data_IF_504368982118
#
_entry.id   IF_504368982118
#
_cell.length_a   1.000
_cell.length_b   1.000
_cell.length_c   1.000
_cell.angle_alpha   90.00
_cell.angle_beta   90.00
_cell.angle_gamma   90.00
#
_symmetry.space_group_name_H-M   'P 1'
#
loop_
_entity.id
_entity.type
_entity.pdbx_description
1 polymer ?
#
# COMPACT_ATOMS: atom_id res chain seq x y z
N UNK A 1 -1.91 26.36 -4.86
CA UNK A 1 -3.11 26.57 -6.08
C UNK A 1 -3.41 24.88 -6.10
N UNK A 2 -2.05 23.67 -6.04
CA UNK A 2 -2.78 22.05 -6.08
C UNK A 2 -3.32 21.90 -5.32
N UNK A 3 -3.54 22.49 -4.25
CA UNK A 3 -4.54 21.50 -2.79
C UNK A 3 -5.90 21.75 -3.64
N UNK A 4 -6.38 22.53 -4.35
CA UNK A 4 -7.68 23.19 -4.34
C UNK A 4 -8.62 22.31 -5.71
N UNK A 5 -7.44 21.28 -6.49
CA UNK A 5 -7.55 19.92 -7.74
C UNK A 5 -8.31 19.52 -6.67
N UNK A 6 -7.86 18.76 -5.06
CA UNK A 6 -8.28 17.82 -4.72
C UNK A 6 -9.63 18.01 -4.29
N UNK A 7 -10.59 16.31 -4.96
CA UNK A 7 -11.79 16.34 -5.08
C UNK A 7 -12.28 16.95 -3.51
N UNK A 8 -12.04 16.98 -2.64
CA UNK A 8 -12.90 17.25 -1.22
C UNK A 8 -13.11 19.24 -1.07
N UNK A 9 -12.49 19.64 -2.10
CA UNK A 9 -12.50 21.15 -2.39
C UNK A 9 -13.35 21.46 -3.66
N UNK A 10 -14.13 20.45 -3.84
CA UNK A 10 -14.74 20.96 -5.29
C UNK A 10 -16.14 21.55 -4.79
N UNK A 11 -16.57 23.10 -5.22
CA UNK A 11 -17.23 23.88 -5.18
C UNK A 11 -18.57 23.39 -5.12
N UNK A 12 -19.65 23.35 -4.21
CA UNK A 12 -21.25 22.59 -4.34
C UNK A 12 -22.26 23.80 -3.71
N UNK A 13 -23.42 23.81 -4.56
CA UNK A 13 -24.44 24.51 -4.58
C UNK A 13 -25.00 23.81 -3.52
N UNK A 14 -24.84 24.47 -2.16
CA UNK A 14 -25.61 24.51 -1.05
C UNK A 14 -27.17 24.20 -1.59
N UNK A 15 -28.06 24.97 -1.89
CA UNK A 15 -29.26 24.97 -2.23
C UNK A 15 -29.86 23.63 -3.01
N UNK A 16 -28.88 22.91 -4.22
CA UNK A 16 -29.02 21.98 -4.64
C UNK A 16 -28.75 20.95 -3.90
N UNK A 17 -27.59 20.74 -2.99
CA UNK A 17 -27.38 19.60 -2.31
C UNK A 17 -27.95 19.74 -1.28
N UNK A 18 -29.33 20.41 -0.21
CA UNK A 18 -29.96 20.23 0.33
C UNK A 18 -31.36 19.97 -0.59
N UNK A 19 -31.43 20.11 -1.94
CA UNK A 19 -32.78 19.51 -2.49
C UNK A 19 -32.41 18.18 -2.79
N UNK A 20 -31.20 17.75 -2.85
CA UNK A 20 -31.08 16.41 -3.07
C UNK A 20 -30.79 15.43 -1.57
N UNK A 21 -31.36 15.96 -0.57
CA UNK A 21 -31.34 15.45 0.56
C UNK A 21 -30.35 15.33 1.21
N UNK A 22 -28.88 16.29 1.07
CA UNK A 22 -27.60 16.76 1.79
C UNK A 22 -28.34 17.43 3.10
N UNK A 23 -27.98 17.56 4.16
CA UNK A 23 -27.51 18.39 5.43
C UNK A 23 -26.35 18.77 5.63
N UNK A 24 -26.24 19.99 6.15
CA UNK A 24 -25.36 20.89 6.91
C UNK A 24 -25.05 20.67 8.19
N UNK A 25 -23.94 20.30 8.79
CA UNK A 25 -23.81 20.28 10.38
C UNK A 25 -23.55 19.05 10.77
N UNK A 26 -22.87 18.93 11.88
CA UNK A 26 -22.21 17.72 12.54
C UNK A 26 -23.33 16.99 13.17
N UNK A 27 -24.35 17.84 13.87
CA UNK A 27 -25.48 17.56 14.63
C UNK A 27 -26.46 16.86 13.71
N UNK A 28 -26.94 17.71 12.65
CA UNK A 28 -28.09 17.34 11.76
C UNK A 28 -27.59 16.02 10.70
N UNK A 29 -26.24 15.79 10.73
CA UNK A 29 -25.65 14.50 10.05
C UNK A 29 -25.88 13.51 11.03
N UNK A 30 -25.57 13.51 12.08
CA UNK A 30 -25.56 12.28 13.17
C UNK A 30 -27.29 12.06 13.44
N UNK A 31 -28.28 13.26 13.67
CA UNK A 31 -29.20 12.89 13.84
C UNK A 31 -30.40 12.86 12.25
N UNK A 32 -30.11 12.45 11.20
CA UNK A 32 -30.48 12.35 9.77
C UNK A 32 -31.45 10.86 9.80
N UNK A 33 -32.90 11.22 10.99
CA UNK A 33 -33.51 9.96 10.29
C UNK A 33 -33.57 9.23 9.42
N UNK A 34 -33.42 7.79 9.42
CA UNK A 34 -33.38 7.17 7.74
C UNK A 34 -31.92 7.28 6.88
N UNK A 35 -31.17 8.32 7.41
CA UNK A 35 -29.80 8.39 6.74
C UNK A 35 -29.45 9.82 5.42
N UNK A 36 -28.92 9.81 5.18
CA UNK A 36 -28.58 10.96 4.27
C UNK A 36 -28.83 10.68 2.74
N UNK A 37 -30.04 11.13 2.08
CA UNK A 37 -30.28 10.63 0.48
C UNK A 37 -29.38 11.01 0.14
N UNK A 38 -28.44 12.54 -0.07
CA UNK A 38 -27.16 12.61 -0.76
C UNK A 38 -26.35 11.38 -0.97
N UNK A 39 -26.07 11.51 -2.45
CA UNK A 39 -25.05 10.22 -2.63
C UNK A 39 -25.70 8.86 -3.04
N UNK A 40 -27.27 8.61 -2.38
CA UNK A 40 -27.47 7.35 -2.30
C UNK A 40 -27.69 6.72 -3.68
N UNK A 41 -27.40 7.40 -4.53
CA UNK A 41 -28.35 7.32 -6.05
C UNK A 41 -27.52 8.46 -7.13
N UNK A 42 -27.37 8.08 -8.43
CA UNK A 42 -26.96 8.92 -9.44
C UNK A 42 -27.74 10.35 -9.67
N UNK A 43 -28.92 10.44 -9.09
CA UNK A 43 -30.15 11.53 -9.07
C UNK A 43 -29.44 12.15 -7.85
N UNK A 44 -29.29 11.74 -6.82
CA UNK A 44 -28.91 12.35 -6.05
C UNK A 44 -27.64 12.94 -5.64
N UNK A 45 -26.77 13.37 -6.95
CA UNK A 45 -25.80 13.73 -6.84
C UNK A 45 -25.25 15.10 -7.27
N UNK A 46 -24.86 16.27 -7.01
CA UNK A 46 -24.56 17.31 -7.47
C UNK A 46 -23.05 16.95 -8.44
N UNK A 47 -22.85 17.19 -10.06
CA UNK A 47 -21.99 17.00 -11.16
C UNK A 47 -21.46 18.06 -11.33
N UNK A 48 -20.21 18.68 -11.30
CA UNK A 48 -19.59 19.76 -11.82
C UNK A 48 -18.04 19.04 -12.84
N UNK A 49 -18.07 17.77 -12.46
CA UNK A 49 -16.86 17.29 -13.28
C UNK A 49 -17.46 16.71 -14.91
N UNK A 50 -16.85 16.27 -15.34
CA UNK A 50 -16.83 15.94 -16.96
C UNK A 50 -17.73 15.06 -17.62
N UNK A 51 -17.85 14.26 -16.58
CA UNK A 51 -19.09 13.19 -16.36
C UNK A 51 -19.99 12.68 -15.39
N UNK A 52 -21.40 12.15 -15.46
CA UNK A 52 -22.30 11.87 -14.86
C UNK A 52 -22.65 10.65 -14.76
N UNK A 53 -23.08 10.04 -13.44
CA UNK A 53 -23.11 8.11 -13.48
C UNK A 53 -24.70 8.68 -13.62
N UNK A 54 -24.71 7.46 -15.11
CA UNK A 54 -26.05 7.53 -15.19
C UNK A 54 -26.70 5.93 -15.00
N UNK A 55 -26.00 4.91 -14.44
CA UNK A 55 -26.68 3.82 -14.17
C UNK A 55 -25.58 3.43 -13.30
N UNK A 56 -25.86 3.09 -11.75
CA UNK A 56 -24.84 2.38 -10.70
C UNK A 56 -26.02 1.00 -10.58
N UNK A 57 -25.24 -0.22 -10.87
CA UNK A 57 -25.56 -1.40 -10.66
C UNK A 57 -25.02 -2.57 -10.15
N UNK A 58 -25.28 -3.61 -9.34
CA UNK A 58 -24.70 -4.68 -9.05
C UNK A 58 -23.06 -5.01 -9.65
N UNK A 59 -22.74 -4.63 -10.74
CA UNK A 59 -21.86 -5.27 -11.74
C UNK A 59 -21.46 -4.40 -12.51
N UNK A 60 -21.67 -3.20 -13.05
CA UNK A 60 -21.31 -2.05 -13.50
C UNK A 60 -21.98 -0.62 -13.11
N UNK A 61 -20.87 0.68 -13.29
CA UNK A 61 -20.91 1.88 -13.11
C UNK A 61 -20.89 2.02 -15.14
N UNK A 62 -22.01 3.24 -15.20
CA UNK A 62 -22.39 4.16 -16.41
C UNK A 62 -21.79 5.21 -16.20
N UNK A 63 -20.64 5.55 -16.62
CA UNK A 63 -20.86 7.32 -17.11
C UNK A 63 -20.72 7.58 -18.24
N UNK A 64 -22.27 8.91 -18.16
CA UNK A 64 -22.06 9.73 -19.88
C UNK A 64 -21.69 10.77 -19.55
N UNK A 65 -21.36 11.57 -20.69
CA UNK A 65 -20.57 12.92 -21.00
C UNK A 65 -21.70 14.38 -20.41
N UNK A 66 -21.13 14.96 -19.04
CA UNK A 66 -21.79 16.27 -18.74
C UNK A 66 -22.15 17.60 -19.51
N UNK A 67 -22.89 17.62 -20.54
CA UNK A 67 -23.11 18.46 -21.52
C UNK A 67 -23.46 19.59 -20.89
N UNK A 68 -23.81 20.07 -19.39
CA UNK A 68 -23.38 20.99 -18.86
C UNK A 68 -22.18 21.47 -18.30
N UNK A 69 -21.17 20.51 -17.93
CA UNK A 69 -19.69 20.89 -18.08
C UNK A 69 -19.08 22.05 -18.58
N UNK A 70 -18.20 22.66 -18.14
CA UNK A 70 -17.85 24.04 -18.49
C UNK A 70 -16.46 24.00 -19.67
N UNK A 71 -16.16 22.69 -19.71
CA UNK A 71 -15.15 22.58 -20.97
C UNK A 71 -15.54 21.40 -21.55
N UNK A 72 -16.84 21.17 -21.84
CA UNK A 72 -17.14 20.24 -22.44
C UNK A 72 -16.68 19.92 -23.66
N UNK A 73 -16.22 20.76 -24.64
CA UNK A 73 -15.50 20.22 -25.74
C UNK A 73 -14.26 19.94 -25.49
N UNK A 74 -13.75 19.77 -24.60
CA UNK A 74 -12.55 18.49 -24.49
C UNK A 74 -13.17 17.33 -24.34
N UNK A 75 -14.26 17.15 -24.31
CA UNK A 75 -14.42 15.65 -23.46
C UNK A 75 -15.09 14.78 -24.69
N UNK A 76 -13.94 13.68 -25.38
CA UNK A 76 -13.41 13.01 -26.21
C UNK A 76 -14.51 11.63 -26.42
N UNK A 77 -14.60 11.23 -25.03
CA UNK A 77 -15.44 9.97 -25.03
C UNK A 77 -16.50 10.40 -24.38
N UNK A 78 -17.50 9.95 -25.21
CA UNK A 78 -18.92 10.21 -24.58
C UNK A 78 -19.85 9.09 -23.48
N UNK A 79 -19.07 8.36 -23.37
CA UNK A 79 -19.20 7.13 -22.38
C UNK A 79 -18.53 6.44 -22.05
N UNK A 80 -18.65 6.21 -20.59
CA UNK A 80 -17.59 4.86 -19.86
C UNK A 80 -18.28 4.00 -19.15
N UNK A 81 -17.86 3.14 -19.41
CA UNK A 81 -18.60 1.61 -19.04
C UNK A 81 -17.66 1.19 -17.69
N UNK A 82 -17.55 1.11 -16.72
CA UNK A 82 -16.80 0.05 -15.68
C UNK A 82 -17.17 -0.97 -15.36
N UNK A 83 -17.02 -2.29 -15.47
CA UNK A 83 -17.46 -3.69 -15.34
C UNK A 83 -16.93 -4.00 -13.72
N UNK A 84 -17.65 -4.50 -13.41
CA UNK A 84 -16.83 -5.34 -12.06
C UNK A 84 -16.15 -6.56 -12.19
N UNK A 85 -15.08 -6.46 -11.78
CA UNK A 85 -14.36 -8.10 -11.48
C UNK A 85 -13.98 -8.48 -10.29
N UNK A 86 -14.50 -9.65 -10.02
CA UNK A 86 -14.49 -10.39 -8.57
C UNK A 86 -13.13 -10.90 -8.46
N UNK A 87 -12.30 -10.75 -9.23
CA UNK A 87 -10.64 -11.36 -9.47
C UNK A 87 -10.49 -12.84 -8.86
N UNK A 88 -11.45 -13.93 -9.37
CA UNK A 88 -11.81 -15.07 -9.20
C UNK A 88 -11.30 -15.90 -9.94
N UNK A 89 -11.31 -15.35 -11.13
CA UNK A 89 -10.35 -16.09 -12.85
C UNK A 89 -9.51 -14.56 -13.13
N UNK A 90 -7.99 -15.01 -13.00
CA UNK A 90 -7.28 -13.90 -13.31
C UNK A 90 -6.66 -13.83 -14.87
N UNK A 91 -7.68 -14.65 -15.58
CA UNK A 91 -7.59 -14.47 -16.99
C UNK A 91 -8.81 -13.55 -17.67
N UNK A 92 -10.09 -13.52 -16.81
CA UNK A 92 -10.76 -12.83 -17.25
C UNK A 92 -10.95 -11.35 -17.91
N UNK A 93 -10.31 -10.55 -17.16
CA UNK A 93 -10.07 -9.12 -17.59
C UNK A 93 -9.08 -9.31 -19.49
N UNK A 94 -8.08 -9.95 -19.46
CA UNK A 94 -7.48 -10.40 -20.70
C UNK A 94 -8.28 -11.07 -21.85
N UNK A 95 -9.33 -11.73 -21.09
CA UNK A 95 -9.95 -12.61 -21.91
C UNK A 95 -11.21 -11.42 -22.82
N UNK A 96 -12.02 -11.00 -21.61
CA UNK A 96 -13.01 -10.13 -22.08
C UNK A 96 -12.01 -8.75 -22.90
N UNK A 97 -10.75 -8.22 -22.97
CA UNK A 97 -10.16 -7.45 -23.76
C UNK A 97 -10.06 -7.87 -24.87
N UNK A 98 -9.74 -9.36 -24.92
CA UNK A 98 -9.32 -10.07 -26.25
C UNK A 98 -10.36 -10.66 -27.23
N UNK A 99 -11.72 -10.26 -26.55
CA UNK A 99 -13.15 -10.30 -27.09
C UNK A 99 -13.68 -9.40 -27.22
N UNK A 100 -13.28 -7.85 -27.25
CA UNK A 100 -14.08 -6.83 -27.27
C UNK A 100 -14.94 -6.34 -26.45
N UNK A 101 -15.08 -7.14 -25.28
CA UNK A 101 -15.48 -6.92 -24.11
C UNK A 101 -15.17 -5.49 -23.04
N UNK A 102 -13.74 -5.37 -23.23
CA UNK A 102 -13.17 -4.16 -22.78
C UNK A 102 -11.87 -3.37 -23.88
N UNK A 103 -11.62 -2.46 -23.31
CA UNK A 103 -10.90 -1.12 -24.53
C UNK A 103 -9.59 -1.85 -24.18
N UNK A 104 -9.14 -2.39 -22.59
CA UNK A 104 -8.02 -2.52 -22.44
C UNK A 104 -7.41 -2.99 -21.09
N UNK A 105 -7.33 -4.19 -20.52
CA UNK A 105 -6.83 -4.41 -19.58
C UNK A 105 -5.34 -3.95 -18.35
N UNK A 106 -4.88 -4.06 -17.20
CA UNK A 106 -3.87 -4.42 -16.65
C UNK A 106 -3.27 -5.82 -16.52
N UNK A 107 -2.28 -6.65 -17.00
CA UNK A 107 -1.93 -7.76 -17.29
C UNK A 107 -1.63 -8.28 -15.63
N UNK A 108 -1.99 -8.99 -14.71
CA UNK A 108 -1.37 -10.12 -13.79
C UNK A 108 -0.83 -10.57 -14.39
N UNK A 109 0.14 -11.53 -13.83
CA UNK A 109 1.23 -12.52 -13.99
C UNK A 109 0.42 -13.98 -14.97
N UNK A 110 -0.47 -14.21 -14.77
CA UNK A 110 -0.66 -15.40 -15.52
C UNK A 110 -1.37 -14.35 -16.54
N UNK A 111 -2.01 -13.54 -16.95
CA UNK A 111 -2.51 -13.32 -18.42
C UNK A 111 -1.17 -12.40 -18.97
N UNK A 112 0.05 -11.79 -18.36
CA UNK A 112 1.45 -11.66 -19.15
C UNK A 112 1.83 -13.31 -19.62
N UNK A 113 1.58 -14.84 -19.17
CA UNK A 113 1.77 -15.87 -19.73
C UNK A 113 1.14 -16.06 -20.73
N UNK A 114 -0.23 -15.71 -20.41
CA UNK A 114 -1.23 -16.03 -22.13
C UNK A 114 -0.62 -15.22 -22.72
N UNK A 115 -0.74 -14.07 -22.93
CA UNK A 115 -0.38 -12.88 -23.70
C UNK A 115 0.88 -13.53 -24.66
N UNK A 116 1.61 -13.85 -23.98
CA UNK A 116 2.66 -14.30 -24.51
C UNK A 116 2.88 -15.67 -25.16
N UNK A 117 1.88 -16.46 -24.75
CA UNK A 117 1.41 -17.75 -25.61
C UNK A 117 0.36 -17.37 -26.70
N UNK A 118 -0.36 -16.20 -26.64
CA UNK A 118 -1.11 -15.75 -27.95
C UNK A 118 -0.43 -15.12 -28.68
N UNK A 119 1.25 -14.88 -28.55
CA UNK A 119 1.63 -14.28 -29.33
C UNK A 119 1.27 -12.63 -29.54
N UNK A 120 0.76 -12.01 -28.73
CA UNK A 120 0.03 -10.67 -28.40
C UNK A 120 0.81 -9.43 -27.56
N UNK A 121 1.67 -10.42 -26.79
CA UNK A 121 2.57 -9.28 -25.88
C UNK A 121 3.22 -8.45 -26.29
N UNK A 122 3.91 -9.12 -27.19
CA UNK A 122 5.02 -7.53 -27.34
C UNK A 122 4.76 -6.50 -28.75
N UNK A 123 3.05 -6.74 -29.03
CA UNK A 123 2.79 -5.76 -29.76
C UNK A 123 1.72 -4.75 -29.44
N UNK A 124 0.79 -4.98 -28.21
CA UNK A 124 -0.11 -4.76 -27.57
C UNK A 124 -0.23 -4.37 -26.17
N UNK A 125 1.39 -4.81 -25.68
CA UNK A 125 1.46 -4.66 -24.24
C UNK A 125 2.69 -3.42 -24.00
N UNK A 126 2.03 -2.78 -22.78
CA UNK A 126 3.23 -1.74 -22.38
C UNK A 126 3.25 -1.97 -20.98
N UNK A 127 4.69 -1.07 -20.72
CA UNK A 127 4.27 -0.72 -19.28
C UNK A 127 4.01 1.00 -18.85
N UNK A 128 3.23 1.28 -17.81
CA UNK A 128 2.83 2.23 -17.75
C UNK A 128 3.87 2.99 -17.04
N UNK A 129 4.04 4.66 -17.39
CA UNK A 129 4.74 5.14 -15.94
C UNK A 129 4.35 4.88 -14.85
N UNK A 130 5.90 5.09 -13.76
CA UNK A 130 5.67 4.90 -12.75
C UNK A 130 4.60 5.53 -11.99
N UNK A 131 3.92 4.63 -11.29
CA UNK A 131 2.48 5.76 -10.36
C UNK A 131 2.76 6.55 -9.48
N UNK A 132 2.51 8.03 -8.85
CA UNK A 132 3.03 7.99 -7.32
C UNK A 132 2.38 7.61 -6.27
N UNK A 133 1.64 6.79 -6.08
CA UNK A 133 1.35 5.70 -4.62
C UNK A 133 2.28 4.38 -4.61
N UNK A 134 2.82 4.65 -3.32
CA UNK A 134 3.89 3.70 -2.91
C UNK A 134 3.21 3.00 -1.95
N UNK A 135 3.12 1.28 -2.65
CA UNK A 135 2.82 0.58 -1.74
C UNK A 135 3.82 0.04 -0.57
N UNK A 136 3.25 -0.56 0.61
CA UNK A 136 4.40 -1.08 1.68
C UNK A 136 4.34 -1.74 2.36
N UNK A 137 4.77 -2.16 3.34
CA UNK A 137 4.28 -3.37 4.01
C UNK A 137 4.59 -3.05 5.74
N UNK A 138 3.58 -3.03 6.43
CA UNK A 138 3.54 -2.23 7.97
C UNK A 138 3.46 -2.87 8.58
N UNK A 139 4.82 -3.10 9.82
CA UNK A 139 4.82 -3.78 11.48
C UNK A 139 3.22 -2.60 12.59
N UNK A 140 2.99 -3.48 12.98
CA UNK A 140 2.28 -2.98 14.05
C UNK A 140 3.11 -3.20 15.35
N UNK A 141 3.91 -2.08 15.55
CA UNK A 141 4.58 -2.06 17.26
C UNK A 141 4.28 -2.29 18.46
N UNK A 142 2.45 -2.03 18.10
CA UNK A 142 1.73 -2.19 19.79
C UNK A 142 0.25 -2.96 19.12
N UNK A 143 0.81 -4.02 18.84
CA UNK A 143 -0.83 -4.53 18.76
C UNK A 143 -1.65 -4.80 20.28
N UNK A 144 -3.08 -4.72 20.38
CA UNK A 144 -3.93 -5.23 21.22
C UNK A 144 -4.96 -5.95 20.96
N UNK A 145 -5.46 -5.91 19.81
CA UNK A 145 -6.62 -6.67 19.36
C UNK A 145 -6.42 -7.91 18.67
N UNK A 146 -7.24 -8.95 18.70
CA UNK A 146 -6.66 -10.36 18.30
C UNK A 146 -8.27 -10.14 16.95
N UNK A 147 -9.02 -9.37 17.19
CA UNK A 147 -10.24 -9.23 16.24
C UNK A 147 -10.14 -8.42 15.63
N UNK A 148 -11.24 -8.37 14.24
CA UNK A 148 -11.43 -6.79 13.40
C UNK A 148 -12.21 -5.97 14.55
N UNK A 149 -11.78 -4.68 14.51
CA UNK A 149 -12.42 -3.53 14.65
C UNK A 149 -13.72 -3.66 14.97
N UNK A 150 -14.50 -3.58 13.51
CA UNK A 150 -15.68 -3.28 13.45
C UNK A 150 -16.53 -4.96 12.67
N UNK A 151 -16.07 -5.79 13.22
CA UNK A 151 -16.30 -7.38 13.07
C UNK A 151 -16.04 -8.44 13.66
N UNK A 152 -16.11 -7.87 14.82
CA UNK A 152 -15.47 -9.60 15.51
C UNK A 152 -15.46 -11.24 15.33
N UNK A 153 -16.67 -11.41 14.36
CA UNK A 153 -16.62 -12.62 13.96
C UNK A 153 -15.51 -12.96 13.19
N UNK A 154 -14.93 -12.21 12.45
CA UNK A 154 -13.77 -12.57 11.12
C UNK A 154 -12.58 -12.79 11.83
N UNK A 155 -11.71 -13.94 11.40
CA UNK A 155 -10.40 -14.23 11.38
C UNK A 155 -9.48 -13.54 12.68
N UNK A 156 -9.55 -14.73 13.46
CA UNK A 156 -9.15 -14.40 14.99
C UNK A 156 -7.78 -15.12 15.07
N UNK A 157 -6.83 -14.18 15.58
CA UNK A 157 -5.53 -14.58 15.62
C UNK A 157 -5.50 -15.84 16.07
N UNK A 158 -4.95 -17.19 16.14
CA UNK A 158 -4.64 -18.59 16.35
C UNK A 158 -3.70 -18.56 17.77
N UNK A 159 -2.47 -17.36 18.18
CA UNK A 159 -1.26 -17.40 19.12
C UNK A 159 -2.18 -17.27 20.35
N UNK A 160 -1.59 -17.58 21.35
CA UNK A 160 -1.60 -17.65 22.65
C UNK A 160 -1.13 -16.71 23.01
N UNK A 161 -2.04 -16.35 24.73
CA UNK A 161 -1.39 -14.92 25.29
C UNK A 161 0.42 -14.55 25.28
N UNK A 162 0.92 -15.61 25.74
CA UNK A 162 2.70 -15.52 25.53
C UNK A 162 3.29 -15.65 24.10
N UNK A 163 2.89 -16.22 23.28
CA UNK A 163 3.04 -15.82 21.91
C UNK A 163 2.86 -14.46 21.70
N UNK A 164 1.60 -13.84 21.45
CA UNK A 164 1.40 -12.79 21.21
C UNK A 164 2.06 -11.10 22.46
N UNK A 165 2.19 -11.83 23.50
CA UNK A 165 3.50 -10.63 24.36
C UNK A 165 4.52 -11.05 23.83
N UNK A 166 5.50 -12.22 22.90
CA UNK A 166 6.15 -12.16 22.67
C UNK A 166 6.72 -11.93 21.42
N UNK A 167 5.53 -11.53 20.42
CA UNK A 167 5.24 -10.88 19.21
C UNK A 167 6.02 -9.55 19.67
N UNK A 168 5.06 -8.97 20.34
CA UNK A 168 4.91 -7.58 20.42
C UNK A 168 6.09 -7.16 20.36
N UNK A 169 6.80 -7.85 22.18
CA UNK A 169 8.30 -7.41 22.42
C UNK A 169 9.19 -7.14 21.13
N UNK A 170 9.39 -8.22 20.53
CA UNK A 170 9.75 -8.71 18.91
C UNK A 170 9.63 -7.72 18.33
N UNK A 171 8.65 -7.40 18.25
CA UNK A 171 8.10 -6.02 16.73
C UNK A 171 8.66 -4.56 17.17
N UNK A 172 8.58 -4.67 19.05
CA UNK A 172 9.44 -3.28 19.53
C UNK A 172 10.66 -3.24 19.36
N UNK A 173 11.42 -4.16 18.87
CA UNK A 173 13.00 -4.27 18.90
C UNK A 173 13.42 -4.13 17.12
N UNK A 174 13.99 -3.15 17.19
CA UNK A 174 14.70 -2.22 15.87
C UNK A 174 15.22 -3.35 14.86
N UNK A 175 16.07 -4.27 15.62
CA UNK A 175 16.87 -5.30 14.84
C UNK A 175 16.19 -6.26 14.08
N UNK A 176 15.22 -6.81 15.21
CA UNK A 176 14.21 -7.60 14.81
C UNK A 176 13.13 -7.28 13.40
N UNK A 177 12.78 -5.87 13.34
CA UNK A 177 12.00 -5.28 12.18
C UNK A 177 13.35 -5.46 11.12
N UNK A 178 14.57 -5.05 11.24
CA UNK A 178 15.45 -4.94 10.23
C UNK A 178 15.80 -6.44 9.60
N UNK A 179 15.70 -7.21 10.46
CA UNK A 179 15.52 -8.78 10.22
C UNK A 179 14.48 -9.47 9.32
N UNK A 180 13.19 -8.73 9.81
CA UNK A 180 12.36 -9.23 8.66
C UNK A 180 12.39 -8.66 7.20
N UNK A 181 12.67 -7.44 7.50
CA UNK A 181 12.72 -6.12 5.75
C UNK A 181 13.71 -6.79 5.13
N UNK A 182 15.04 -7.36 5.66
CA UNK A 182 15.86 -7.43 5.00
C UNK A 182 15.76 -8.86 4.21
N UNK A 183 15.01 -10.11 5.06
CA UNK A 183 14.55 -11.22 5.02
C UNK A 183 13.95 -11.49 3.95
N UNK A 184 12.99 -10.38 3.47
CA UNK A 184 11.91 -10.11 2.61
C UNK A 184 11.96 -10.11 1.24
N UNK A 185 12.22 -11.01 0.55
CA UNK A 185 12.78 -11.37 -1.09
C UNK A 185 11.07 -10.54 -1.76
N UNK A 186 11.17 -9.24 -2.18
CA UNK A 186 10.22 -8.34 -2.55
C UNK A 186 10.05 -8.88 -3.89
N UNK A 187 11.07 -9.24 -4.15
CA UNK A 187 11.05 -9.38 -5.40
C UNK A 187 10.08 -10.82 -6.23
N UNK A 188 10.33 -12.11 -5.90
CA UNK A 188 9.41 -12.94 -6.02
C UNK A 188 8.09 -12.71 -5.20
N UNK A 189 7.84 -12.01 -4.02
CA UNK A 189 6.73 -11.41 -3.82
C UNK A 189 5.90 -10.35 -5.16
N UNK A 190 6.53 -9.63 -5.38
CA UNK A 190 6.43 -8.94 -6.66
C UNK A 190 5.52 -9.70 -8.08
N UNK A 191 6.58 -10.86 -8.18
CA UNK A 191 6.56 -11.89 -9.21
C UNK A 191 5.05 -12.66 -9.57
N UNK A 192 4.38 -12.29 -8.24
CA UNK A 192 3.44 -13.06 -7.73
C UNK A 192 2.17 -12.29 -8.75
N UNK A 193 2.22 -10.96 -8.96
CA UNK A 193 1.38 -9.74 -9.51
C UNK A 193 1.78 -9.40 -11.17
N UNK A 194 3.16 -9.40 -11.49
CA UNK A 194 3.53 -8.83 -12.37
C UNK A 194 4.00 -9.90 -13.05
N UNK A 195 4.17 -11.01 -12.93
CA UNK A 195 5.25 -11.92 -13.59
C UNK A 195 7.03 -11.78 -13.49
N UNK A 196 7.45 -12.52 -13.62
CA UNK A 196 8.87 -12.63 -13.11
C UNK A 196 9.63 -11.26 -13.83
N UNK A 197 9.11 -11.30 -15.70
CA UNK A 197 9.86 -9.99 -15.83
C UNK A 197 9.85 -9.29 -15.62
N UNK A 198 8.96 -8.64 -14.84
CA UNK A 198 8.71 -7.43 -14.18
C UNK A 198 8.67 -6.74 -12.96
N UNK A 199 9.23 -7.77 -12.31
CA UNK A 199 9.11 -8.49 -10.58
C UNK A 199 10.30 -7.40 -10.00
N UNK A 200 11.30 -6.64 -10.97
CA UNK A 200 11.78 -5.78 -10.21
C UNK A 200 11.10 -3.88 -10.50
N UNK A 201 10.78 -3.66 -11.78
CA UNK A 201 10.13 -2.64 -12.09
C UNK A 201 9.53 -1.59 -11.50
N UNK A 202 8.32 -1.96 -10.14
CA UNK A 202 7.84 -1.41 -9.83
C UNK A 202 8.14 -1.67 -8.49
N UNK A 203 9.43 -2.05 -7.97
CA UNK A 203 9.62 -1.95 -6.89
C UNK A 203 10.51 -0.65 -6.69
N UNK A 204 10.41 0.75 -5.11
CA UNK A 204 10.83 1.43 -4.89
C UNK A 204 11.57 0.53 -3.53
N UNK A 205 12.46 0.91 -3.13
CA UNK A 205 13.38 1.27 -1.86
C UNK A 205 13.08 2.22 -0.96
N UNK A 206 12.85 3.63 -1.79
CA UNK A 206 12.54 4.71 -0.69
C UNK A 206 11.01 4.26 -0.07
N UNK A 207 10.46 5.73 0.56
CA UNK A 207 8.88 5.59 0.99
C UNK A 207 8.29 6.47 -0.61
N UNK A 208 9.61 7.46 -1.01
CA UNK A 208 8.44 7.84 -2.52
C UNK A 208 8.97 7.37 -3.84
N UNK A 209 8.41 6.95 -4.63
CA UNK A 209 8.93 6.19 -5.92
C UNK A 209 9.84 7.08 -6.72
N UNK A 210 10.86 6.56 -6.70
CA UNK A 210 11.79 7.25 -8.08
C UNK A 210 12.71 8.44 -7.59
N UNK A 211 12.15 9.23 -8.44
CA UNK A 211 12.31 10.94 -8.37
C UNK A 211 10.77 11.39 -8.18
N UNK A 212 10.39 11.40 -6.99
CA UNK A 212 8.85 12.07 -7.10
C UNK A 212 8.96 13.23 -6.29
N UNK A 213 10.37 13.09 -5.16
CA UNK A 213 10.72 14.39 -4.64
C UNK A 213 11.45 14.57 -4.50
N UNK A 214 11.95 16.17 -4.91
CA UNK A 214 13.54 16.50 -4.49
C UNK A 214 13.27 17.90 -3.68
N UNK A 215 14.80 18.33 -3.15
CA UNK A 215 14.52 19.52 -2.40
C UNK A 215 14.65 20.75 -3.77
N UNK A 216 14.06 21.92 -3.17
CA UNK A 216 13.78 22.86 -4.09
C UNK A 216 14.75 23.97 -3.95
N UNK A 217 15.16 23.69 -2.89
CA UNK A 217 16.54 24.89 -2.25
C UNK A 217 17.68 23.86 -1.58
N UNK A 218 18.63 24.26 -1.61
CA UNK A 218 19.89 23.63 -0.58
C UNK A 218 19.80 23.95 0.92
N UNK A 219 19.87 22.42 1.47
CA UNK A 219 19.14 22.21 2.63
C UNK A 219 20.50 21.63 3.31
N UNK A 220 21.59 22.56 4.27
CA UNK A 220 21.98 21.46 5.71
C UNK A 220 21.07 20.91 6.49
N UNK A 221 21.55 19.74 7.31
CA UNK A 221 20.87 19.14 8.15
C UNK A 221 22.04 17.99 8.80
N UNK A 222 22.14 18.08 9.95
CA UNK A 222 22.79 16.85 10.97
C UNK A 222 22.47 15.47 10.67
N UNK A 223 23.28 14.74 10.40
CA UNK A 223 23.17 13.36 10.27
C UNK A 223 24.16 12.50 11.03
N UNK A 224 23.98 12.04 12.57
CA UNK A 224 24.57 12.05 13.19
C UNK A 224 25.70 12.58 13.50
N UNK A 225 25.20 13.87 14.44
CA UNK A 225 26.47 14.75 14.32
C UNK A 225 27.08 15.45 13.58
N UNK A 226 26.69 14.77 12.28
CA UNK A 226 28.01 15.67 10.82
C UNK A 226 26.96 16.40 10.37
N UNK A 227 27.21 17.52 10.10
CA UNK A 227 26.68 18.57 9.20
C UNK A 227 27.26 18.40 7.74
N UNK A 228 26.07 18.20 6.66
CA UNK A 228 25.98 17.52 5.55
C UNK A 228 24.72 18.81 4.70
N UNK A 229 25.55 19.42 3.81
CA UNK A 229 24.68 20.01 2.94
C UNK A 229 23.95 19.50 1.49
N UNK A 230 22.38 19.55 1.26
CA UNK A 230 22.45 18.48 0.17
C UNK A 230 21.88 20.06 -1.02
N UNK A 231 22.21 20.04 -1.79
CA UNK A 231 22.31 21.33 -2.77
C UNK A 231 20.52 21.07 -3.63
N UNK A 232 20.12 22.23 -3.94
CA UNK A 232 18.96 22.23 -4.82
C UNK A 232 18.65 21.06 -5.99
N UNK A 233 17.94 20.24 -6.20
CA UNK A 233 17.30 19.22 -6.83
C UNK A 233 18.10 17.72 -6.53
N UNK A 234 18.75 17.72 -5.08
CA UNK A 234 18.69 16.48 -4.54
C UNK A 234 17.49 15.80 -4.29
N UNK A 235 17.53 14.68 -4.65
CA UNK A 235 16.30 13.26 -4.87
C UNK A 235 16.07 12.98 -3.47
N UNK A 236 15.11 12.90 -2.69
CA UNK A 236 14.84 11.70 -1.25
C UNK A 236 15.23 10.86 -1.21
N UNK A 237 15.68 9.87 -2.26
CA UNK A 237 16.30 8.72 -2.13
C UNK A 237 17.46 8.83 -1.77
N UNK A 238 18.59 9.93 -2.29
CA UNK A 238 19.77 9.95 -2.15
C UNK A 238 19.85 10.36 -0.42
N UNK A 239 19.32 11.50 -0.42
CA UNK A 239 19.08 11.57 1.76
C UNK A 239 19.31 10.54 2.78
N UNK A 240 17.80 9.67 2.31
CA UNK A 240 17.64 8.31 2.76
C UNK A 240 18.84 7.42 3.03
N UNK A 241 19.25 7.59 1.46
CA UNK A 241 20.83 6.44 1.39
C UNK A 241 21.88 6.75 3.31
N UNK A 242 21.96 8.33 2.69
CA UNK A 242 22.70 9.00 3.50
C UNK A 242 22.68 8.52 5.22
N UNK A 243 21.22 8.74 5.32
CA UNK A 243 20.93 8.49 7.13
C UNK A 243 21.28 6.65 7.26
N UNK A 244 20.12 6.14 6.18
CA UNK A 244 20.99 4.69 6.20
C UNK A 244 22.30 3.95 6.72
N UNK A 245 23.40 5.19 5.73
CA UNK A 245 24.79 4.06 5.84
C UNK A 245 25.13 5.15 7.24
N UNK A 246 24.30 6.29 7.86
CA UNK A 246 24.73 6.76 8.85
C UNK A 246 24.33 5.78 10.19
N UNK A 247 23.22 5.12 10.14
CA UNK A 247 22.86 4.28 10.86
C UNK A 247 23.38 3.09 10.83
N UNK A 248 24.35 2.89 10.15
CA UNK A 248 25.22 1.38 9.79
C UNK A 248 24.56 0.31 9.16
N UNK A 249 22.99 0.58 8.40
CA UNK A 249 22.48 0.05 8.10
C UNK A 249 22.66 -0.51 6.87
N UNK A 250 22.80 -2.08 6.29
CA UNK A 250 23.47 -2.49 5.11
C UNK A 250 22.41 -2.47 3.94
N UNK A 251 21.51 -1.78 3.66
CA UNK A 251 20.72 -1.79 2.67
C UNK A 251 21.27 -0.36 1.69
N UNK A 252 20.88 -0.78 0.30
CA UNK A 252 20.50 0.43 -0.73
C UNK A 252 19.20 0.66 -0.91
N UNK A 253 18.90 2.12 -0.84
CA UNK A 253 17.79 2.74 -1.48
C UNK A 253 17.74 3.33 -2.34
N UNK A 254 19.25 4.10 -2.87
CA UNK A 254 19.29 5.08 -4.35
C UNK A 254 20.41 4.08 -5.12
N UNK A 255 20.52 3.60 -5.91
CA UNK A 255 21.50 3.42 -7.15
C UNK A 255 21.62 4.76 -8.12
N UNK A 256 23.44 5.30 -7.61
CA UNK A 256 23.42 6.43 -8.26
C UNK A 256 23.53 6.32 -9.82
N UNK A 257 23.49 4.97 -10.31
CA UNK A 257 23.96 4.63 -11.84
C UNK A 257 22.49 4.58 -12.59
N UNK A 258 21.59 4.68 -11.99
CA UNK A 258 20.34 4.16 -12.61
C UNK A 258 19.86 5.46 -13.49
N UNK A 259 18.62 5.26 -14.70
CA UNK A 259 18.57 6.11 -15.04
C UNK A 259 19.75 7.11 -16.49
N UNK A 260 20.51 6.35 -16.43
CA UNK A 260 21.55 7.39 -17.19
C UNK A 260 22.36 8.07 -16.68
N UNK A 261 22.82 7.66 -15.21
CA UNK A 261 23.62 9.05 -14.23
C UNK A 261 22.70 10.00 -13.01
N UNK A 262 21.31 9.88 -13.61
CA UNK A 262 20.24 10.64 -12.63
C UNK A 262 20.29 10.24 -11.30
N UNK A 263 20.26 8.76 -11.52
CA UNK A 263 19.98 7.80 -10.17
C UNK A 263 18.17 7.81 -9.90
N UNK A 264 18.33 6.13 -9.04
CA UNK A 264 16.69 5.86 -8.56
C UNK A 264 16.48 5.35 -7.67
N UNK A 265 15.83 5.18 -6.95
CA UNK A 265 15.39 4.48 -5.61
C UNK A 265 14.08 3.00 -6.07
N UNK A 266 13.92 3.38 -7.90
CA UNK A 266 13.14 2.29 -7.97
C UNK A 266 13.58 1.37 -9.27
N UNK A 267 13.26 0.59 -8.86
CA UNK A 267 13.82 -0.90 -10.47
C UNK A 267 14.61 -1.94 -9.83
N UNK A 268 15.22 -1.79 -8.25
CA UNK A 268 15.73 -2.98 -7.89
C UNK A 268 15.11 -3.37 -6.57
N UNK A 269 15.79 -4.44 -6.27
CA UNK A 269 15.36 -4.55 -4.75
C UNK A 269 16.31 -4.19 -3.65
N UNK A 270 16.89 -3.29 -3.03
CA UNK A 270 18.11 -2.97 -2.20
C UNK A 270 17.96 -3.45 -0.91
N UNK A 271 16.69 -4.08 -0.62
CA UNK A 271 16.54 -4.15 1.15
C UNK A 271 16.84 -5.71 1.40
N UNK A 272 16.37 -6.47 0.23
CA UNK A 272 16.76 -8.45 0.30
C UNK A 272 18.24 -8.38 0.67
N UNK A 273 18.39 -9.12 1.67
CA UNK A 273 19.69 -9.44 1.87
C UNK A 273 19.87 -10.84 3.00
N UNK A 274 19.82 -11.80 2.52
CA UNK A 274 20.01 -13.19 4.28
C UNK A 274 20.57 -13.17 4.75
N UNK A 275 21.69 -12.64 4.61
CA UNK A 275 22.97 -12.51 5.31
C UNK A 275 23.48 -11.49 6.00
N UNK A 276 22.76 -10.47 6.10
CA UNK A 276 22.74 -8.87 6.76
C UNK A 276 21.13 -9.40 7.52
N UNK A 277 19.94 -9.65 7.21
CA UNK A 277 19.02 -10.19 7.61
C UNK A 277 19.38 -11.44 8.84
N UNK A 278 19.96 -12.21 9.09
CA UNK A 278 20.77 -13.11 9.54
C UNK A 278 21.52 -12.49 11.07
N UNK A 279 22.19 -11.55 10.24
CA UNK A 279 22.98 -10.96 11.74
C UNK A 279 22.04 -9.74 12.38
N UNK A 280 21.31 -9.11 12.10
CA UNK A 280 20.36 -8.35 12.59
C UNK A 280 19.19 -9.42 13.92
N UNK A 281 18.57 -10.49 13.30
CA UNK A 281 17.87 -11.67 13.83
C UNK A 281 18.73 -11.91 14.83
N UNK A 282 20.15 -12.41 15.25
CA UNK A 282 21.11 -12.74 16.29
C UNK A 282 21.63 -11.34 17.01
N UNK A 283 21.40 -9.93 16.43
CA UNK A 283 21.76 -9.12 17.80
C UNK A 283 20.21 -8.92 18.52
N UNK A 284 18.56 -8.99 17.40
CA UNK A 284 17.32 -9.14 17.64
C UNK A 284 17.58 -10.39 19.33
N UNK A 285 18.04 -11.51 18.84
CA UNK A 285 17.60 -12.82 19.80
C UNK A 285 18.83 -12.65 20.94
N UNK A 286 19.67 -11.71 20.74
CA UNK A 286 20.67 -11.32 22.09
C UNK A 286 19.88 -10.22 22.96
N UNK A 287 19.44 -9.22 22.55
CA UNK A 287 18.49 -8.25 23.11
C UNK A 287 17.11 -8.68 23.95
N UNK A 288 16.20 -9.16 23.21
CA UNK A 288 15.22 -9.96 23.98
C UNK A 288 15.62 -10.99 24.72
N UNK A 289 16.64 -11.48 24.67
CA UNK A 289 17.00 -12.56 25.63
C UNK A 289 17.29 -12.22 26.82
N UNK A 290 17.80 -10.95 27.01
CA UNK A 290 18.54 -9.39 27.69
C UNK A 290 17.19 -9.21 28.38
N UNK A 291 15.72 -9.07 28.16
CA UNK A 291 14.54 -8.81 28.56
C UNK A 291 13.57 -9.59 28.61
N UNK A 292 14.33 -11.21 28.77
CA UNK A 292 13.42 -12.05 29.62
C UNK A 292 12.83 -13.00 28.28
N UNK A 293 13.08 -12.75 27.44
CA UNK A 293 12.27 -13.04 25.92
C UNK A 293 13.33 -13.90 25.15
N UNK A 294 13.23 -15.13 25.49
CA UNK A 294 13.59 -15.97 24.04
C UNK A 294 13.04 -16.48 22.80
N UNK A 295 14.31 -16.76 21.91
CA UNK A 295 13.72 -16.59 20.81
C UNK A 295 14.59 -17.74 19.85
N UNK A 296 13.57 -18.61 19.65
CA UNK A 296 14.93 -19.69 18.07
C UNK A 296 13.78 -20.41 17.49
N UNK A 297 14.57 -21.37 16.65
CA UNK A 297 13.61 -22.30 16.02
C UNK A 297 12.76 -23.17 16.50
N UNK A 298 13.20 -23.33 17.60
CA UNK A 298 12.24 -24.44 18.50
C UNK A 298 11.36 -23.70 19.84
N UNK A 299 11.44 -22.17 19.63
CA UNK A 299 10.38 -21.13 20.14
C UNK A 299 10.53 -20.04 19.59
N UNK A 300 9.97 -20.45 18.86
CA UNK A 300 9.56 -18.80 17.44
C UNK A 300 8.91 -18.00 17.66
N UNK A 301 9.06 -16.62 17.41
CA UNK A 301 8.22 -15.61 17.17
C UNK A 301 7.18 -15.73 15.85
N UNK A 302 5.63 -15.95 16.11
CA UNK A 302 4.77 -15.80 15.36
C UNK A 302 4.18 -14.47 15.17
N UNK A 303 4.16 -14.27 13.92
CA UNK A 303 3.57 -13.34 13.21
C UNK A 303 2.22 -13.44 12.11
N UNK A 304 1.78 -12.42 12.31
CA UNK A 304 0.23 -12.90 11.50
C UNK A 304 -0.11 -11.84 10.49
N UNK A 305 -0.14 -12.10 9.49
CA UNK A 305 -0.25 -11.42 8.14
C UNK A 305 -2.15 -11.64 7.46
N UNK A 306 -2.78 -10.92 7.62
CA UNK A 306 -4.34 -11.20 6.68
C UNK A 306 -4.09 -11.39 5.69
N UNK A 307 -4.71 -12.85 4.83
CA UNK A 307 -4.18 -13.15 3.65
C UNK A 307 -5.64 -12.94 2.63
N UNK A 308 -5.55 -12.73 2.03
CA UNK A 308 -7.05 -12.46 1.13
C UNK A 308 -6.86 -14.13 0.21
N UNK A 309 -7.86 -14.88 0.81
CA UNK A 309 -7.89 -16.22 0.06
C UNK A 309 -8.95 -16.35 -1.28
N UNK A 310 -9.25 -15.48 -1.02
CA UNK A 310 -10.31 -14.89 -2.72
C UNK A 310 -9.90 -14.55 -3.77
N UNK A 311 -8.54 -14.08 -3.82
CA UNK A 311 -7.76 -13.52 -4.36
C UNK A 311 -6.55 -14.71 -4.66
N UNK A 312 -6.31 -15.25 -5.99
CA UNK A 312 -5.13 -15.97 -6.14
C UNK A 312 -3.70 -15.45 -6.08
N UNK A 313 -3.14 -13.79 -6.79
CA UNK A 313 -2.47 -13.26 -6.76
C UNK A 313 -1.84 -12.85 -5.64
N UNK A 314 -3.03 -12.21 -4.66
CA UNK A 314 -2.58 -11.82 -3.26
C UNK A 314 -2.45 -12.79 -2.24
N UNK A 315 -3.12 -14.24 -2.24
CA UNK A 315 -2.95 -15.51 -1.52
C UNK A 315 -1.63 -16.03 -1.85
N UNK A 316 -1.19 -15.75 -2.81
CA UNK A 316 0.18 -16.24 -3.44
C UNK A 316 1.27 -15.21 -3.25
N UNK A 317 1.18 -13.76 -3.09
CA UNK A 317 2.38 -13.20 -2.62
C UNK A 317 2.55 -13.34 -0.90
N UNK A 318 1.42 -13.13 0.08
CA UNK A 318 1.05 -13.68 0.88
C UNK A 318 1.98 -15.25 1.71
N UNK A 319 1.44 -16.04 0.73
CA UNK A 319 2.74 -17.28 0.58
C UNK A 319 4.25 -16.68 -0.12
N UNK A 320 4.26 -16.14 -0.63
CA UNK A 320 6.14 -15.71 -0.61
C UNK A 320 6.64 -15.21 -0.13
N UNK A 321 6.18 -14.30 1.07
CA UNK A 321 6.48 -13.52 2.32
C UNK A 321 6.48 -14.28 3.16
N UNK A 322 5.84 -15.13 3.15
CA UNK A 322 5.93 -16.42 4.67
C UNK A 322 7.10 -17.46 3.61
N UNK A 323 6.85 -17.99 3.21
CA UNK A 323 8.50 -18.66 2.68
C UNK A 323 9.75 -17.81 3.02
N UNK A 324 9.88 -16.70 2.21
CA UNK A 324 11.35 -15.51 2.46
C UNK A 324 11.27 -15.82 3.62
N UNK A 325 10.20 -15.51 4.59
CA UNK A 325 10.80 -14.98 6.22
C UNK A 325 11.54 -16.20 6.85
N UNK A 326 10.36 -17.35 6.71
CA UNK A 326 11.24 -18.79 7.37
C UNK A 326 12.20 -18.89 6.74
N UNK A 327 12.21 -18.91 5.78
CA UNK A 327 13.48 -19.52 5.34
C UNK A 327 14.79 -18.64 5.84
N UNK A 328 14.29 -17.41 5.26
CA UNK A 328 15.84 -16.71 5.62
C UNK A 328 16.33 -16.68 7.11
N UNK A 329 15.58 -16.97 8.21
CA UNK A 329 15.52 -16.38 9.58
C UNK A 329 15.19 -18.37 10.10
N UNK A 330 15.39 -19.09 9.73
CA UNK A 330 15.68 -20.41 9.85
C UNK A 330 15.03 -20.73 10.81
N UNK A 331 13.53 -20.68 10.70
CA UNK A 331 12.22 -21.55 11.38
C UNK A 331 12.37 -20.38 12.68
N UNK A 332 13.03 -18.95 13.62
CA UNK A 332 13.09 -18.46 14.42
C UNK A 332 11.68 -17.04 14.27
N UNK A 333 11.19 -16.97 13.24
CA UNK A 333 10.23 -16.29 13.00
C UNK A 333 8.91 -17.13 12.76
N UNK A 334 7.85 -17.59 12.32
CA UNK A 334 7.04 -18.34 11.99
C UNK A 334 5.57 -17.25 10.91
N UNK A 335 5.13 -17.13 9.93
CA UNK A 335 4.55 -16.08 9.46
C UNK A 335 3.20 -16.72 9.55
N UNK A 336 2.09 -16.58 10.21
CA UNK A 336 0.39 -17.08 10.17
C UNK A 336 -0.24 -16.20 9.14
N UNK A 337 -0.60 -17.08 8.12
CA UNK A 337 -1.40 -16.32 7.60
C UNK A 337 -2.86 -16.47 7.80
N UNK A 338 -3.28 -15.49 7.81
CA UNK A 338 -4.75 -15.34 8.79
C UNK A 338 -5.86 -14.76 7.71
N UNK A 339 -6.73 -16.24 7.14
CA UNK A 339 -7.63 -16.19 6.43
C UNK A 339 -8.78 -15.28 6.14
N UNK A 340 -8.66 -14.10 4.74
CA UNK A 340 -9.83 -13.39 5.21
C UNK A 340 -10.34 -13.58 3.52
N UNK A 341 -11.61 -13.99 3.66
CA UNK A 341 -12.57 -14.40 2.66
C UNK A 341 -13.14 -13.62 1.64
N UNK A 342 -13.10 -12.47 2.75
CA UNK A 342 -13.77 -11.35 1.88
C UNK A 342 -12.91 -9.65 1.53
N UNK A 343 -12.67 -8.59 0.86
CA UNK A 343 -12.09 -7.74 0.76
C UNK A 343 -12.79 -6.91 2.22
N UNK A 344 -13.67 -6.97 2.50
CA UNK A 344 -14.52 -6.44 3.60
C UNK A 344 -13.64 -7.40 4.94
N UNK A 345 -13.50 -8.07 5.08
CA UNK A 345 -12.70 -8.98 6.45
C UNK A 345 -11.09 -8.42 6.13
N UNK A 346 -10.60 -7.95 4.90
CA UNK A 346 -8.94 -7.72 5.02
C UNK A 346 -8.78 -6.20 5.85
N UNK A 347 -9.75 -5.78 4.49
CA UNK A 347 -9.71 -4.02 5.09
C UNK A 347 -9.73 -4.00 6.51
N UNK A 348 -10.93 -4.78 7.12
CA UNK A 348 -11.52 -4.52 8.81
C UNK A 348 -10.67 -4.76 9.52
N UNK A 349 -8.98 -5.46 9.18
CA UNK A 349 -8.60 -6.19 9.81
C UNK A 349 -7.41 -5.12 9.98
N UNK A 350 -6.88 -4.17 9.25
CA UNK A 350 -5.80 -3.22 8.99
C UNK A 350 -6.53 -1.99 8.69
N UNK A 351 -6.72 -1.58 6.93
CA UNK A 351 -7.27 -0.72 6.19
C UNK A 351 -8.16 0.81 7.20
N UNK A 352 -9.49 -0.33 7.63
CA UNK A 352 -10.63 0.80 8.20
C UNK A 352 -10.08 1.07 9.84
N UNK A 353 -9.00 0.73 10.13
CA UNK A 353 -8.90 1.22 11.75
C UNK A 353 -8.45 2.21 11.83
N UNK A 354 -8.03 3.25 12.86
CA UNK A 354 -7.10 4.47 13.02
C UNK A 354 -6.11 4.61 13.27
N UNK A 355 -5.85 3.15 14.55
CA UNK A 355 -4.84 2.69 15.38
C UNK A 355 -4.19 1.47 15.10
N UNK A 356 -3.20 1.54 15.94
CA UNK A 356 -2.00 -0.04 15.59
C UNK A 356 -3.11 -0.60 16.72
N UNK A 357 -3.86 -0.32 17.98
CA UNK A 357 -4.45 -0.68 19.00
C UNK A 357 -5.32 -1.43 18.65
N UNK A 358 -6.16 -0.82 17.57
CA UNK A 358 -7.77 -1.30 16.81
C UNK A 358 -6.80 -2.39 15.80
N UNK A 359 -5.49 -2.18 15.11
CA UNK A 359 -5.27 -3.42 14.00
C UNK A 359 -5.32 -4.71 14.59
N UNK A 360 -5.84 -5.71 13.78
CA UNK A 360 -5.67 -7.20 13.83
C UNK A 360 -4.58 -7.61 13.23
N UNK A 361 -3.28 -7.12 13.19
CA UNK A 361 -2.44 -7.28 12.16
C UNK A 361 -1.15 -7.16 13.28
N UNK A 362 0.03 -8.07 12.93
CA UNK A 362 1.56 -7.80 13.04
C UNK A 362 2.13 -7.38 11.77
N UNK A 363 1.77 -7.55 10.76
CA UNK A 363 2.30 -7.10 9.56
C UNK A 363 1.28 -7.44 8.78
N UNK A 364 1.15 -6.17 7.52
CA UNK A 364 -0.07 -5.75 6.92
C UNK A 364 0.12 -4.98 5.32
N UNK A 365 0.07 -5.88 4.32
CA UNK A 365 0.63 -5.61 2.75
C UNK A 365 -0.17 -4.93 1.85
N UNK A 366 -1.50 -4.75 2.70
CA UNK A 366 -2.57 -3.78 1.54
C UNK A 366 -2.28 -2.32 1.75
N UNK A 367 -1.72 -2.45 2.42
CA UNK A 367 -1.61 -0.04 2.27
C UNK A 367 -0.42 1.03 1.49
N UNK A 368 -1.09 1.60 0.94
CA UNK A 368 -0.26 2.54 -0.04
C UNK A 368 -0.47 3.76 0.19
N UNK A 369 0.38 5.00 -0.39
CA UNK A 369 0.46 6.31 0.31
C UNK A 369 0.81 6.89 -1.34
N UNK A 370 0.08 7.98 -1.75
CA UNK A 370 0.28 8.58 -2.45
C UNK A 370 0.08 9.99 -2.48
N UNK A 371 0.28 11.31 -2.44
CA UNK A 371 0.63 12.81 -2.73
C UNK A 371 -1.36 12.89 -2.96
N UNK A 372 -1.84 13.87 -1.87
CA UNK A 372 -3.53 14.41 -2.31
C UNK A 372 -3.15 15.48 -2.87
N UNK A 373 -1.95 16.28 -3.05
CA UNK A 373 -1.63 17.31 -4.20
C UNK A 373 0.03 17.66 -4.31
N UNK A 374 0.06 18.13 -5.33
CA UNK A 374 1.63 18.50 -5.53
C UNK A 374 2.82 19.14 -4.66
N UNK A 375 2.56 18.92 -3.65
CA UNK A 375 3.49 19.04 -2.55
C UNK A 375 4.24 17.97 -1.72
N UNK A 376 5.27 18.04 -1.68
CA UNK A 376 6.29 16.21 -1.40
C UNK A 376 5.78 16.38 0.30
N UNK A 377 5.53 17.03 0.92
CA UNK A 377 4.78 17.38 2.48
C UNK A 377 3.19 16.39 2.33
N UNK A 378 2.99 16.37 1.06
CA UNK A 378 1.96 15.46 1.43
C UNK A 378 1.96 13.56 1.56
N UNK A 379 3.44 13.63 0.78
CA UNK A 379 4.24 12.00 1.49
C UNK A 379 4.41 11.98 2.32
N UNK A 380 5.23 12.93 3.36
CA UNK A 380 6.07 12.50 4.28
C UNK A 380 6.04 12.71 5.83
N UNK A 381 4.62 13.99 6.10
CA UNK A 381 4.01 14.28 6.76
C UNK A 381 3.29 13.34 7.36
N UNK A 382 2.84 11.70 7.03
CA UNK A 382 2.19 11.03 7.27
C UNK A 382 3.01 10.00 8.10
N UNK A 383 4.20 10.24 8.24
CA UNK A 383 5.37 9.54 8.91
C UNK A 383 5.86 10.58 10.01
N UNK A 384 6.07 11.93 10.19
CA UNK A 384 6.35 12.65 11.11
C UNK A 384 5.82 12.60 12.74
N UNK A 385 6.87 12.75 14.14
CA UNK A 385 5.97 12.68 14.66
C UNK A 385 4.54 13.28 15.35
N UNK A 386 3.56 12.64 15.05
CA UNK A 386 2.00 13.38 15.50
C UNK A 386 1.59 12.66 14.00
N UNK A 387 2.32 12.44 13.10
CA UNK A 387 1.46 12.37 11.28
C UNK A 387 0.50 11.05 11.65
N UNK A 388 -0.52 10.90 10.75
CA UNK A 388 -1.28 9.40 11.04
C UNK A 388 -0.80 8.16 10.87
N UNK A 389 0.16 8.53 10.22
CA UNK A 389 0.73 6.59 10.10
C UNK A 389 1.27 5.79 11.34
N UNK A 390 2.04 7.22 11.78
CA UNK A 390 2.41 7.02 13.29
C UNK A 390 1.94 5.98 14.63
N UNK A 391 0.26 6.99 14.42
CA UNK A 391 -0.33 6.08 14.71
C UNK A 391 -1.05 4.71 14.37
N UNK A 392 -0.87 4.60 13.71
CA UNK A 392 -1.38 3.63 12.78
C UNK A 392 -0.18 1.78 13.14
N UNK A 393 0.83 2.22 12.94
CA UNK A 393 1.40 1.25 13.60
C UNK A 393 2.21 1.56 14.45
N UNK A 394 1.32 1.48 15.39
CA UNK A 394 1.33 1.95 17.08
C UNK A 394 2.09 2.20 17.56
N UNK A 395 3.07 3.84 17.57
CA UNK A 395 3.43 4.44 18.04
C UNK A 395 3.20 5.80 19.01
N UNK A 396 3.28 5.96 19.85
CA UNK A 396 2.08 6.85 20.70
C UNK A 396 3.14 7.65 21.53
#
# INVERSE_FOLDING_TARGET
>A
MSMLGYGVFAPMNRAYFLSKGGVFGVAEYQNAAGGIAYGTTPENIAYCGPYTASVVAENSVVFTANESYWNKDAVNLKKIVWLFNDGQDPLKAYNDTMNDVLDGCGLNSSAVVQAKTDGVFDEYSYVSATDATAFGMFFNMNRYVFTNFNDATVAVSTKTVNQAEKTKAAMQNVHFRRAIAMAFDRASYNAQSVGEDLKLNSLTNSYTPGKFVQLEEDVTVEINGKSKTYPTGTYYGQIMQDQIDADGVKITVWDPTADGGVGSSTGFDGWYNVQNAQKELKQAVKELKEAGVNVSAVNPVYIDLPAYVASESMLNRAKAFKQSIETALEGAVIVNLVECNTAKELYSAGYYASTGLENNYDVYDISGWGPDYGDPSSYLDTLVPGGYMIKCIGVY
#
